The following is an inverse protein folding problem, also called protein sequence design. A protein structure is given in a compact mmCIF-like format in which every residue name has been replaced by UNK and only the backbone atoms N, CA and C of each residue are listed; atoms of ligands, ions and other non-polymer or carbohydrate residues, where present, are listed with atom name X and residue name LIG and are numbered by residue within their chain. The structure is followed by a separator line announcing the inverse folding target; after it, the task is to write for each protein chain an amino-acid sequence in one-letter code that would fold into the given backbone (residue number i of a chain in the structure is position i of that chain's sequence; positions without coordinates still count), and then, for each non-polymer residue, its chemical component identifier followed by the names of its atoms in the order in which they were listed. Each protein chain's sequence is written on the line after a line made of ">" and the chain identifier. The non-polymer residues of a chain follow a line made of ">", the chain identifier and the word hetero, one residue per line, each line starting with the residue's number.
data_IF_049840115002
#
_entry.id   IF_049840115002
#
_cell.length_a   1.000
_cell.length_b   1.000
_cell.length_c   1.000
_cell.angle_alpha   90.00
_cell.angle_beta   90.00
_cell.angle_gamma   90.00
#
_symmetry.space_group_name_H-M   'P 1'
#
loop_
_entity.id
_entity.type
_entity.pdbx_description
1 polymer ?
#
# COMPACT_ATOMS: atom_id res chain seq x y z
N UNK A 1 51.27 13.92 -30.45
CA UNK A 1 50.72 12.98 -29.61
C UNK A 1 49.03 13.33 -29.88
N UNK A 2 48.08 13.30 -30.10
CA UNK A 2 46.76 13.29 -30.44
C UNK A 2 46.21 12.59 -28.66
N UNK A 3 45.96 13.60 -27.82
CA UNK A 3 44.95 12.60 -26.96
C UNK A 3 43.71 12.62 -27.11
N UNK A 4 43.32 10.85 -27.45
CA UNK A 4 41.58 10.88 -27.69
C UNK A 4 40.79 11.22 -26.37
N UNK A 5 40.05 12.05 -26.21
CA UNK A 5 39.32 12.20 -24.94
C UNK A 5 38.00 11.48 -25.46
N UNK A 6 37.89 10.34 -24.64
CA UNK A 6 36.85 9.47 -24.65
C UNK A 6 35.67 10.06 -24.13
N UNK A 7 34.65 10.65 -24.60
CA UNK A 7 33.72 10.84 -24.49
C UNK A 7 32.34 9.42 -23.87
N UNK A 8 32.62 9.24 -22.31
CA UNK A 8 31.68 8.35 -22.30
C UNK A 8 29.84 8.79 -22.28
N UNK A 9 29.04 8.31 -23.31
CA UNK A 9 28.09 9.09 -22.87
C UNK A 9 27.19 7.70 -21.41
N UNK A 10 27.18 8.51 -20.51
CA UNK A 10 26.24 7.69 -19.58
C UNK A 10 24.59 8.24 -19.90
N UNK A 11 24.45 7.56 -20.49
CA UNK A 11 23.07 6.71 -20.89
C UNK A 11 22.34 6.14 -19.36
N UNK A 12 22.05 6.93 -18.23
CA UNK A 12 21.43 6.82 -17.55
C UNK A 12 19.70 6.34 -18.19
N UNK A 13 19.12 4.62 -18.27
CA UNK A 13 17.89 4.03 -18.62
C UNK A 13 16.97 4.67 -17.26
N UNK A 14 16.57 5.56 -17.19
CA UNK A 14 15.48 6.33 -15.99
C UNK A 14 14.55 4.97 -16.31
N UNK A 15 14.54 3.63 -15.72
CA UNK A 15 13.46 2.98 -15.50
C UNK A 15 11.79 3.42 -15.16
N UNK A 16 11.54 4.10 -16.38
CA UNK A 16 10.09 4.58 -15.79
C UNK A 16 9.09 3.56 -15.22
N UNK A 17 8.56 3.61 -14.19
CA UNK A 17 8.00 3.01 -13.59
C UNK A 17 6.60 3.32 -14.00
N UNK A 18 6.26 2.25 -14.62
CA UNK A 18 4.68 2.46 -15.54
C UNK A 18 4.10 1.96 -14.67
N UNK A 19 3.21 3.12 -14.26
CA UNK A 19 1.96 2.56 -12.99
C UNK A 19 0.54 2.48 -13.94
N UNK A 20 1.29 1.18 -14.27
CA UNK A 20 -0.16 0.39 -14.69
C UNK A 20 -1.45 0.50 -13.94
N UNK A 21 -2.56 0.75 -14.61
CA UNK A 21 -4.17 0.89 -13.68
C UNK A 21 -4.67 -0.93 -13.63
N UNK A 22 -5.25 -1.43 -12.47
CA UNK A 22 -5.80 -2.54 -12.42
C UNK A 22 -7.16 -1.80 -12.68
N UNK A 23 -7.70 -3.34 -12.96
CA UNK A 23 -8.89 -3.47 -13.20
C UNK A 23 -9.21 -3.90 -11.68
N UNK A 24 -10.17 -3.34 -10.70
CA UNK A 24 -10.61 -3.69 -10.03
C UNK A 24 -12.14 -3.93 -9.27
N UNK A 25 -13.17 -4.88 -8.61
CA UNK A 25 -14.17 -4.78 -7.88
C UNK A 25 -13.82 -4.79 -6.79
N UNK A 26 -14.70 -4.07 -6.32
CA UNK A 26 -14.64 -3.54 -4.91
C UNK A 26 -16.41 -4.16 -4.44
N UNK A 27 -16.22 -5.16 -3.36
CA UNK A 27 -17.66 -5.94 -2.75
C UNK A 27 -17.51 -5.38 -1.14
N UNK A 28 -18.43 -4.88 -0.61
CA UNK A 28 -18.80 -5.55 0.60
C UNK A 28 -19.38 -6.49 1.25
N UNK A 29 -18.72 -7.45 2.07
CA UNK A 29 -19.93 -8.35 2.93
C UNK A 29 -20.68 -7.58 4.42
N UNK A 30 -21.63 -8.29 4.40
CA UNK A 30 -22.27 -8.01 5.08
C UNK A 30 -22.06 -8.64 6.29
N UNK A 31 -21.02 -9.51 6.46
CA UNK A 31 -20.73 -10.21 7.33
C UNK A 31 -19.62 -9.61 8.42
N UNK A 32 -18.88 -9.03 7.66
CA UNK A 32 -18.12 -7.78 8.30
C UNK A 32 -17.57 -6.80 7.91
N UNK A 33 -18.83 -5.61 7.44
CA UNK A 33 -18.92 -4.33 7.36
C UNK A 33 -20.05 -3.80 7.54
N UNK A 34 -19.54 -2.25 8.15
CA UNK A 34 -20.55 -1.54 8.36
C UNK A 34 -20.64 -0.71 7.71
N UNK A 35 -21.66 0.30 7.78
CA UNK A 35 -22.24 1.52 6.91
C UNK A 35 -21.22 2.59 8.15
N UNK A 36 -20.64 3.61 7.41
CA UNK A 36 -20.44 4.02 6.56
C UNK A 36 -18.89 3.10 5.74
N UNK A 37 -18.65 2.62 6.67
CA UNK A 37 -16.69 1.82 6.12
C UNK A 37 -16.97 0.51 7.16
N UNK A 38 -15.78 -0.33 7.30
CA UNK A 38 -15.57 -1.39 7.77
C UNK A 38 -14.44 -2.12 7.20
N UNK A 39 -14.65 -3.69 6.49
CA UNK A 39 -14.09 -4.22 5.90
C UNK A 39 -14.40 -4.70 4.71
N UNK A 40 -13.80 -4.22 3.61
CA UNK A 40 -14.41 -4.33 2.06
C UNK A 40 -13.46 -5.43 1.41
N UNK A 41 -13.70 -6.42 0.33
CA UNK A 41 -12.88 -7.36 -0.06
C UNK A 41 -12.68 -6.52 -2.10
N UNK A 42 -11.42 -6.58 -2.17
CA UNK A 42 -10.97 -6.07 -3.64
C UNK A 42 -10.64 -7.42 -4.28
N UNK A 43 -11.38 -7.39 -5.42
CA UNK A 43 -11.12 -8.30 -6.53
C UNK A 43 -10.23 -7.84 -7.52
N UNK A 44 -9.09 -8.49 -8.12
CA UNK A 44 -8.72 -8.25 -9.48
C UNK A 44 -8.85 -8.97 -10.60
N UNK A 45 -9.16 -7.90 -11.82
CA UNK A 45 -9.62 -8.93 -12.91
C UNK A 45 -9.10 -9.71 -13.38
N UNK A 46 -9.27 -10.88 -14.05
CA UNK A 46 -8.47 -11.57 -14.35
C UNK A 46 -7.20 -11.71 -15.44
N UNK A 47 -7.91 -10.60 -16.12
CA UNK A 47 -7.11 -10.00 -17.39
C UNK A 47 -5.98 -8.91 -17.29
N UNK A 48 -5.73 -8.62 -16.09
CA UNK A 48 -4.68 -8.05 -15.28
C UNK A 48 -3.61 -9.09 -14.88
N UNK A 49 -3.85 -10.04 -14.76
CA UNK A 49 -2.73 -11.56 -14.15
C UNK A 49 -1.16 -11.23 -14.99
N UNK A 50 -1.22 -10.63 -15.71
CA UNK A 50 -0.17 -10.42 -16.18
C UNK A 50 0.70 -9.20 -15.89
N UNK A 51 0.65 -8.35 -15.12
CA UNK A 51 0.54 -6.91 -14.58
C UNK A 51 1.50 -7.52 -13.35
N UNK A 52 2.83 -6.78 -13.39
CA UNK A 52 3.55 -7.04 -11.76
C UNK A 52 3.48 -6.76 -10.67
N UNK A 53 2.17 -5.09 -10.74
CA UNK A 53 1.34 -4.89 -9.61
C UNK A 53 0.34 -5.76 -9.20
N UNK A 54 -0.15 -6.41 -9.95
CA UNK A 54 -1.34 -7.30 -10.15
C UNK A 54 -1.01 -8.58 -8.83
N UNK A 55 0.55 -9.28 -9.56
CA UNK A 55 1.08 -10.03 -8.75
C UNK A 55 1.65 -10.05 -7.52
N UNK A 56 1.88 -8.36 -7.38
CA UNK A 56 2.27 -7.94 -6.06
C UNK A 56 1.81 -7.97 -5.06
N UNK A 57 0.61 -7.69 -5.32
CA UNK A 57 -1.24 -7.73 -4.29
C UNK A 57 -1.63 -9.01 -4.05
N UNK A 58 -1.91 -10.00 -4.85
CA UNK A 58 -2.11 -11.19 -4.76
C UNK A 58 -1.91 -12.15 -3.52
N UNK A 59 -0.27 -11.75 -2.86
CA UNK A 59 -0.06 -12.57 -2.30
C UNK A 59 -0.76 -12.04 -0.41
N UNK A 60 -1.85 -11.28 -0.48
CA UNK A 60 -2.61 -11.41 0.81
C UNK A 60 -4.06 -11.83 0.59
N UNK A 61 -4.60 -12.85 0.19
CA UNK A 61 -5.38 -13.11 -0.02
C UNK A 61 -6.14 -14.10 1.41
N UNK A 62 -6.82 -13.77 1.56
CA UNK A 62 -7.87 -13.70 2.98
C UNK A 62 -8.36 -14.94 2.76
N UNK A 63 -8.21 -16.48 3.07
CA UNK A 63 -9.31 -17.96 3.11
C UNK A 63 -10.20 -17.83 3.71
N UNK A 64 -10.66 -16.96 4.18
CA UNK A 64 -12.13 -16.88 5.21
C UNK A 64 -12.94 -16.15 4.09
N UNK A 65 -12.61 -15.18 3.20
CA UNK A 65 -13.19 -14.96 2.13
C UNK A 65 -13.55 -15.47 1.49
N UNK A 66 -13.05 -16.69 0.43
CA UNK A 66 -13.22 -17.16 -0.50
C UNK A 66 -13.03 -16.14 -2.02
N UNK A 67 -12.71 -15.24 -1.91
CA UNK A 67 -12.66 -14.36 -3.02
C UNK A 67 -10.89 -14.75 -3.81
N UNK A 68 -11.24 -15.78 -4.92
CA UNK A 68 -9.66 -15.77 -5.79
C UNK A 68 -9.24 -15.09 -6.43
N UNK A 69 -8.35 -14.60 -5.99
CA UNK A 69 -7.45 -13.36 -7.08
C UNK A 69 -7.68 -12.01 -6.07
N UNK A 70 -7.91 -12.13 -4.67
CA UNK A 70 -8.60 -10.81 -3.99
C UNK A 70 -7.69 -10.50 -2.64
N UNK A 71 -8.14 -9.70 -1.91
CA UNK A 71 -7.40 -9.01 -0.65
C UNK A 71 -8.87 -8.12 0.17
N UNK A 72 -8.55 -8.67 1.53
CA UNK A 72 -9.39 -7.83 2.22
C UNK A 72 -8.83 -6.55 2.55
N UNK A 73 -9.48 -5.15 2.51
CA UNK A 73 -9.26 -3.84 2.40
C UNK A 73 -9.75 -2.94 3.36
N UNK A 74 -9.54 -1.72 3.66
CA UNK A 74 -10.00 -0.61 4.45
C UNK A 74 -10.17 0.92 3.92
N UNK A 75 -10.71 1.44 3.92
CA UNK A 75 -10.95 3.18 3.30
C UNK A 75 -9.93 3.69 4.01
N UNK A 76 -9.27 4.61 2.86
CA UNK A 76 -8.40 5.51 3.47
C UNK A 76 -8.93 7.25 4.28
N UNK A 77 -9.89 7.06 3.07
CA UNK A 77 -10.73 8.97 3.50
C UNK A 77 -12.35 8.39 3.75
N UNK A 78 -12.78 9.26 4.71
CA UNK A 78 -14.00 9.07 5.44
C UNK A 78 -14.96 10.35 4.42
N UNK A 79 -14.21 10.96 3.54
CA UNK A 79 -15.16 12.11 2.87
C UNK A 79 -14.77 11.99 1.77
N UNK A 80 -14.71 11.05 0.72
CA UNK A 80 -14.78 9.88 -0.41
C UNK A 80 -15.69 8.62 -0.58
N UNK A 81 -16.55 9.01 -1.30
CA UNK A 81 -17.54 7.81 -1.33
C UNK A 81 -16.99 6.70 -2.45
N UNK A 82 -17.41 5.16 -2.11
CA UNK A 82 -16.81 4.51 -2.96
C UNK A 82 -17.73 4.92 -4.34
N UNK A 83 -17.75 4.30 -5.23
CA UNK A 83 -18.28 4.67 -6.66
C UNK A 83 -18.62 2.96 -7.28
N UNK A 84 -19.17 2.84 -8.32
CA UNK A 84 -19.59 1.63 -8.62
C UNK A 84 -18.43 0.93 -9.24
N UNK A 85 -18.47 -0.33 -9.44
CA UNK A 85 -17.76 -1.43 -10.27
C UNK A 85 -17.72 -1.48 -11.74
N UNK A 86 -16.98 -1.89 -12.47
CA UNK A 86 -15.23 -2.10 -12.48
C UNK A 86 -14.65 -0.18 -12.20
N UNK A 87 -13.73 -0.26 -11.28
CA UNK A 87 -12.87 0.60 -10.68
C UNK A 87 -11.64 0.58 -11.79
N UNK A 88 -10.98 1.70 -11.79
CA UNK A 88 -9.04 1.67 -12.22
C UNK A 88 -8.21 2.04 -10.90
N UNK A 89 -7.77 0.94 -10.87
CA UNK A 89 -6.74 1.38 -8.96
C UNK A 89 -4.95 1.61 -9.80
N UNK A 90 -4.65 2.41 -9.16
CA UNK A 90 -3.25 3.13 -9.42
C UNK A 90 -2.67 2.38 -8.09
N UNK A 91 -1.41 1.97 -7.64
CA UNK A 91 -0.64 1.86 -6.45
C UNK A 91 0.28 2.85 -6.24
N UNK A 92 0.04 3.31 -5.14
CA UNK A 92 1.20 4.55 -4.48
C UNK A 92 1.55 4.71 -3.06
N UNK A 93 3.03 4.40 -2.62
CA UNK A 93 3.43 4.47 -1.85
C UNK A 93 3.32 5.82 -0.20
N UNK A 94 2.81 6.83 -1.17
CA UNK A 94 2.52 7.65 -0.48
C UNK A 94 0.87 7.93 0.04
N UNK A 95 0.54 8.72 0.96
CA UNK A 95 -0.47 8.96 1.33
C UNK A 95 -1.10 8.28 2.32
N UNK A 96 -0.16 7.32 2.64
CA UNK A 96 -0.67 6.43 4.40
C UNK A 96 0.04 6.75 5.57
N UNK A 97 -0.27 7.11 6.41
CA UNK A 97 0.23 7.32 8.00
C UNK A 97 0.60 6.02 8.41
N UNK A 98 2.21 6.26 9.04
CA UNK A 98 2.92 5.12 9.30
C UNK A 98 1.54 3.95 10.23
N UNK A 99 1.68 4.53 11.09
CA UNK A 99 0.39 4.09 12.70
C UNK A 99 -0.57 3.21 11.13
N UNK A 100 -1.21 4.02 10.21
CA UNK A 100 -2.18 2.73 9.86
C UNK A 100 -1.28 1.73 9.07
N UNK A 101 -0.76 1.90 8.57
CA UNK A 101 0.90 0.74 7.70
C UNK A 101 0.79 -0.09 8.47
N UNK A 102 1.02 0.09 9.35
CA UNK A 102 1.44 -0.64 10.68
C UNK A 102 0.05 -1.93 11.11
N UNK A 103 -1.05 -0.73 11.54
CA UNK A 103 -2.14 -1.55 11.64
C UNK A 103 -2.71 -2.41 10.87
N UNK A 104 -2.41 -2.19 9.44
CA UNK A 104 -2.88 -2.92 8.32
C UNK A 104 -2.11 -4.01 7.94
N UNK A 105 -1.03 -4.06 8.07
CA UNK A 105 -0.05 -5.39 7.99
C UNK A 105 -0.27 -6.23 8.95
N UNK A 106 -0.55 -5.51 10.71
CA UNK A 106 -1.16 -6.52 11.65
C UNK A 106 -2.16 -7.24 11.36
N UNK A 107 -3.20 -6.46 10.52
CA UNK A 107 -4.58 -7.11 10.24
C UNK A 107 -4.00 -8.07 8.83
N UNK A 108 -3.53 -8.19 7.93
CA UNK A 108 -3.04 -9.00 6.82
C UNK A 108 -2.44 -10.40 7.13
N UNK A 109 -1.40 -9.95 8.19
CA UNK A 109 -0.79 -10.99 9.05
C UNK A 109 -1.64 -11.56 10.06
N UNK A 110 -3.11 -11.47 10.44
CA UNK A 110 -3.59 -11.99 11.28
C UNK A 110 -2.95 -12.34 12.61
N UNK A 111 -2.36 -10.85 12.79
CA UNK A 111 -1.54 -10.39 14.66
C UNK A 111 -2.03 -9.64 14.84
N UNK A 112 -3.37 -9.13 14.36
CA UNK A 112 -3.69 -7.38 15.23
C UNK A 112 -4.41 -8.41 16.33
N UNK A 113 -3.76 -7.95 18.03
CA UNK A 113 -4.59 -8.48 18.86
C UNK A 113 -5.65 -7.67 19.28
N UNK A 114 -6.91 -8.52 19.72
CA UNK A 114 -8.51 -7.94 19.81
C UNK A 114 -9.16 -7.64 18.46
N UNK A 115 -8.57 -8.22 17.56
CA UNK A 115 -10.06 -8.22 16.13
C UNK A 115 -10.16 -9.64 15.93
N UNK A 116 -11.30 -9.78 16.17
CA UNK A 116 -12.04 -10.85 15.75
C UNK A 116 -12.41 -11.52 14.06
N UNK A 117 -11.91 -12.22 14.05
CA UNK A 117 -11.54 -12.74 12.77
C UNK A 117 -12.90 -13.76 12.13
N UNK A 118 -13.36 -14.76 13.41
CA UNK A 118 -14.55 -15.20 12.62
C UNK A 118 -15.66 -14.62 12.20
N UNK A 119 -16.42 -14.87 10.71
CA UNK A 119 -17.56 -14.24 10.01
C UNK A 119 -18.13 -13.52 11.15
N UNK A 120 -19.50 -12.91 11.61
CA UNK A 120 -20.45 -12.55 12.05
C UNK A 120 -20.08 -11.12 12.80
N UNK A 121 -20.63 -11.00 14.18
CA UNK A 121 -21.19 -9.64 14.75
C UNK A 121 -19.96 -9.15 15.39
N UNK A 122 -19.19 -9.94 15.93
CA UNK A 122 -17.91 -9.72 16.83
C UNK A 122 -16.69 -9.41 15.38
N UNK A 123 -16.40 -9.67 14.20
CA UNK A 123 -15.79 -9.41 13.32
C UNK A 123 -16.32 -8.18 12.32
N UNK A 124 -17.69 -7.38 12.37
CA UNK A 124 -18.10 -6.62 12.08
C UNK A 124 -17.72 -5.47 13.04
N UNK A 125 -18.34 -5.54 14.02
CA UNK A 125 -17.58 -4.66 15.14
C UNK A 125 -16.18 -4.40 15.17
N UNK A 126 -15.39 -5.12 15.13
CA UNK A 126 -13.91 -5.65 15.11
C UNK A 126 -13.41 -4.27 13.25
N UNK A 127 -13.85 -4.69 12.46
CA UNK A 127 -13.64 -3.84 11.15
C UNK A 127 -14.38 -2.54 11.53
N UNK A 128 -15.23 -2.03 11.89
CA UNK A 128 -15.33 -0.93 12.60
C UNK A 128 -14.33 -0.03 13.14
N UNK A 129 -14.66 -0.56 14.42
CA UNK A 129 -13.33 -0.28 15.01
C UNK A 129 -12.05 -0.10 14.30
N UNK A 130 -11.48 -0.79 13.67
CA UNK A 130 -10.23 -0.71 12.54
C UNK A 130 -10.29 0.38 12.13
N UNK A 131 -11.46 0.76 11.02
CA UNK A 131 -11.63 1.39 10.05
C UNK A 131 -11.44 3.04 10.85
N UNK A 132 -12.37 2.90 11.71
CA UNK A 132 -12.36 4.19 12.64
C UNK A 132 -10.82 4.65 13.36
N UNK A 133 -9.76 3.54 13.44
CA UNK A 133 -8.24 3.80 14.16
C UNK A 133 -7.66 4.41 12.62
N UNK A 134 -8.40 3.76 11.46
CA UNK A 134 -7.47 4.20 10.13
C UNK A 134 -7.66 5.88 10.05
N UNK A 135 -9.25 6.19 10.01
CA UNK A 135 -9.49 7.49 9.79
C UNK A 135 -8.87 8.59 10.50
N UNK A 136 -8.97 8.08 12.01
CA UNK A 136 -8.09 8.94 12.94
C UNK A 136 -6.48 9.52 12.68
N UNK A 137 -5.88 8.14 12.04
CA UNK A 137 -4.36 8.15 11.79
C UNK A 137 -4.17 8.81 10.27
N UNK A 138 -5.31 8.97 9.89
CA UNK A 138 -5.32 9.82 8.32
C UNK A 138 -6.07 11.36 8.24
N UNK A 139 -5.47 11.50 9.98
CA UNK A 139 -6.60 12.97 10.03
C UNK A 139 -7.72 13.51 9.68
N UNK A 140 -8.62 12.60 9.41
CA UNK A 140 -9.93 12.65 9.09
C UNK A 140 -10.83 12.87 9.91
N UNK A 141 -11.39 14.10 10.48
CA UNK A 141 -12.03 14.53 11.51
C UNK A 141 -13.55 14.06 12.23
N UNK A 142 -13.90 12.80 11.56
CA UNK A 142 -15.09 12.35 11.38
C UNK A 142 -15.74 12.15 12.79
N UNK A 143 -14.77 11.83 14.03
CA UNK A 143 -15.02 11.68 15.05
C UNK A 143 -13.92 11.69 16.04
N UNK A 144 -14.17 11.83 17.38
CA UNK A 144 -12.98 12.18 18.81
C UNK A 144 -13.13 10.68 19.31
N UNK A 145 -12.83 9.56 18.40
CA UNK A 145 -13.17 8.30 18.90
C UNK A 145 -11.27 7.59 18.85
N UNK A 146 -10.15 8.37 19.14
CA UNK A 146 -9.05 8.02 18.91
C UNK A 146 -8.17 7.74 20.42
N UNK A 147 -9.28 8.78 21.43
CA UNK A 147 -8.95 8.10 22.39
C UNK A 147 -9.23 6.77 23.46
N UNK A 148 -10.72 6.63 22.81
CA UNK A 148 -11.40 5.45 23.26
C UNK A 148 -11.42 3.86 22.18
N UNK A 149 -10.55 4.18 20.78
CA UNK A 149 -10.38 3.09 20.31
C UNK A 149 -9.43 2.21 20.32
N UNK A 150 -10.32 0.83 20.62
CA UNK A 150 -9.35 -0.19 21.02
C UNK A 150 -7.42 -0.82 20.58
N UNK A 151 -8.02 -0.31 19.50
CA UNK A 151 -6.99 -0.81 18.81
C UNK A 151 -5.50 0.49 18.98
N UNK A 152 -5.90 1.63 18.64
CA UNK A 152 -5.06 2.83 19.42
C UNK A 152 -4.40 2.98 20.43
N UNK A 153 -5.27 2.22 21.81
CA UNK A 153 -5.14 2.15 23.09
C UNK A 153 -3.98 1.19 23.65
N UNK A 154 -4.25 -0.44 22.43
CA UNK A 154 -3.81 -1.16 22.96
C UNK A 154 -2.40 -1.01 23.32
N UNK A 155 -1.89 -1.49 23.87
CA UNK A 155 -0.37 -2.26 24.57
C UNK A 155 0.53 -2.25 23.55
N UNK A 156 -0.39 -3.35 22.08
CA UNK A 156 0.82 -3.64 20.70
C UNK A 156 0.74 -2.46 20.58
N UNK A 157 0.07 -1.57 19.93
CA UNK A 157 -0.06 -0.38 19.33
C UNK A 157 1.18 0.80 19.90
N UNK A 158 0.41 0.97 21.57
CA UNK A 158 1.34 1.97 22.18
C UNK A 158 2.99 1.56 22.32
N UNK A 159 3.28 -0.01 22.31
CA UNK A 159 4.81 -0.15 22.62
C UNK A 159 5.80 0.47 21.21
N UNK A 160 4.57 0.64 19.88
CA UNK A 160 5.59 0.85 18.76
C UNK A 160 5.49 2.14 18.48
N UNK A 161 4.46 2.96 18.61
CA UNK A 161 4.14 4.38 18.87
C UNK A 161 4.12 5.14 20.42
N UNK A 162 5.26 5.98 20.71
CA UNK A 162 5.14 7.09 21.58
C UNK A 162 3.98 7.65 21.65
N UNK A 163 2.73 8.20 20.18
CA UNK A 163 1.89 9.07 20.62
C UNK A 163 0.94 9.19 19.27
N UNK A 164 0.17 9.67 19.53
CA UNK A 164 -0.69 9.38 18.41
C UNK A 164 0.07 9.97 17.05
N UNK A 165 0.19 11.85 17.52
CA UNK A 165 0.90 12.45 16.36
C UNK A 165 2.74 11.83 15.75
N UNK A 166 2.90 10.82 16.64
CA UNK A 166 4.14 9.93 15.60
C UNK A 166 3.85 8.59 15.00
N UNK A 167 2.26 8.04 14.99
CA UNK A 167 1.60 7.32 14.23
C UNK A 167 1.11 7.97 12.95
N UNK A 168 0.62 9.39 13.32
CA UNK A 168 0.50 10.20 12.31
C UNK A 168 1.21 10.58 11.06
N UNK A 169 2.46 10.49 11.18
CA UNK A 169 3.61 10.80 10.23
C UNK A 169 3.45 10.10 8.92
N UNK A 170 3.68 10.69 8.34
CA UNK A 170 3.02 9.77 6.76
C UNK A 170 4.97 9.12 6.00
N UNK A 171 4.14 7.88 6.45
CA UNK A 171 5.58 6.95 5.50
C UNK A 171 5.14 6.09 4.35
N UNK A 172 6.06 6.81 3.57
CA UNK A 172 6.29 6.24 2.03
C UNK A 172 6.49 4.40 1.96
N UNK A 173 5.31 4.06 1.73
CA UNK A 173 5.76 2.04 1.57
C UNK A 173 6.03 1.39 3.22
N UNK A 174 5.65 2.35 4.51
CA UNK A 174 5.92 1.40 5.32
C UNK A 174 5.48 0.67 5.82
N UNK A 175 5.80 -1.04 5.70
CA UNK A 175 5.05 -2.37 6.36
C UNK A 175 4.83 -2.79 5.14
N UNK A 176 5.38 -1.86 3.81
CA UNK A 176 5.14 -2.57 2.74
C UNK A 176 3.57 -2.58 2.32
N UNK A 177 3.13 -0.99 2.94
CA UNK A 177 1.80 -0.55 2.73
C UNK A 177 1.28 0.28 1.65
N UNK A 178 0.61 0.18 0.57
CA UNK A 178 0.28 1.59 -0.52
C UNK A 178 -1.02 1.96 -0.27
N UNK A 179 -1.34 2.91 -0.69
CA UNK A 179 -2.64 3.40 -0.79
C UNK A 179 -2.88 2.93 -2.46
N UNK A 180 -4.04 2.49 -2.31
CA UNK A 180 -4.67 1.74 -4.25
C UNK A 180 -5.96 3.29 -4.11
N UNK A 181 -5.13 3.77 -5.00
CA UNK A 181 -6.02 5.26 -5.55
C UNK A 181 -7.08 4.32 -6.53
N UNK A 182 -8.25 4.95 -6.47
CA UNK A 182 -9.47 4.75 -7.25
C UNK A 182 -10.00 5.42 -7.92
N UNK A 183 -10.66 4.83 -8.97
CA UNK A 183 -11.23 6.02 -10.30
C UNK A 183 -12.16 5.50 -11.09
N UNK A 184 -13.62 5.97 -11.28
CA UNK A 184 -14.45 4.94 -12.12
C UNK A 184 -14.96 6.11 -12.84
N UNK A 185 -15.34 5.93 -14.27
CA UNK A 185 -15.62 5.95 -15.09
C UNK A 185 -17.04 6.69 -14.93
N UNK A 186 -17.60 7.83 -15.55
CA UNK A 186 -18.50 8.11 -14.97
C UNK A 186 -19.84 7.69 -16.00
N UNK A 187 -20.73 7.86 -16.46
CA UNK A 187 -21.53 7.67 -17.70
C UNK A 187 -20.93 8.09 -19.20
N UNK A 188 -20.46 9.56 -18.48
CA UNK A 188 -20.10 10.44 -19.87
C UNK A 188 -18.40 10.01 -20.41
N UNK A 189 -17.89 8.63 -19.61
CA UNK A 189 -16.67 7.87 -19.58
C UNK A 189 -15.81 8.80 -19.12
N UNK A 190 -16.01 9.93 -18.10
CA UNK A 190 -14.85 10.86 -17.64
C UNK A 190 -14.59 10.06 -16.45
N UNK A 191 -12.82 10.32 -15.59
CA UNK A 191 -12.87 9.55 -14.42
C UNK A 191 -13.05 10.44 -13.44
N UNK A 192 -13.74 9.95 -12.66
CA UNK A 192 -14.32 10.06 -11.12
C UNK A 192 -13.20 9.77 -9.99
N UNK A 193 -12.59 10.70 -9.16
CA UNK A 193 -12.10 10.11 -7.95
C UNK A 193 -12.98 9.28 -6.96
N UNK A 194 -12.91 7.68 -6.58
CA UNK A 194 -13.26 6.80 -5.91
C UNK A 194 -12.28 7.24 -4.13
N UNK A 195 -12.97 6.42 -3.62
CA UNK A 195 -12.66 6.19 -2.33
C UNK A 195 -11.56 4.96 -2.31
N UNK A 196 -9.87 5.97 -1.85
CA UNK A 196 -8.89 4.95 -1.80
C UNK A 196 -9.37 4.34 -0.72
N UNK A 197 -8.18 2.79 -1.16
CA UNK A 197 -8.12 1.42 -0.34
C UNK A 197 -6.84 1.43 0.11
N UNK A 198 -6.37 0.61 1.07
CA UNK A 198 -4.98 0.67 1.64
C UNK A 198 -5.03 -1.28 0.50
N UNK A 199 -3.45 -1.35 0.18
CA UNK A 199 -3.31 -2.35 0.10
C UNK A 199 -2.24 -2.78 0.49
N UNK A 200 -1.30 -4.52 0.65
CA UNK A 200 0.25 -4.53 0.64
C UNK A 200 0.73 -4.71 -0.60
N UNK A 201 1.98 -4.55 -0.60
CA UNK A 201 2.72 -4.72 -1.55
C UNK A 201 3.48 -6.14 -1.23
N UNK A 202 4.09 -7.07 -1.58
CA UNK A 202 5.33 -7.53 -2.14
C UNK A 202 6.56 -6.84 -2.46
N UNK A 203 7.09 -6.22 -0.98
CA UNK A 203 8.48 -5.41 -1.48
C UNK A 203 9.09 -6.08 -2.55
N UNK A 204 9.47 -5.43 -3.72
CA UNK A 204 9.69 -5.25 -5.05
C UNK A 204 11.54 -5.43 -4.07
N UNK A 205 11.85 -6.91 -4.55
CA UNK A 205 13.34 -7.12 -3.60
C UNK A 205 14.15 -5.94 -5.22
N UNK A 206 14.88 -4.82 -4.26
CA UNK A 206 15.70 -4.14 -4.49
C UNK A 206 16.14 -4.50 -5.93
N UNK A 207 15.56 -4.49 -6.91
CA UNK A 207 16.16 -4.30 -8.13
C UNK A 207 17.67 -4.50 -8.60
N UNK A 208 18.13 -5.99 -8.53
CA UNK A 208 19.15 -6.59 -7.87
C UNK A 208 20.53 -5.76 -9.59
N UNK A 209 19.66 -5.01 -10.34
CA UNK A 209 20.22 -4.18 -11.58
C UNK A 209 20.88 -2.71 -10.70
N UNK A 210 19.74 -2.48 -9.66
CA UNK A 210 20.77 -1.39 -9.14
C UNK A 210 21.89 -1.25 -8.44
N UNK A 211 21.86 -2.30 -7.55
CA UNK A 211 23.13 -2.95 -6.57
C UNK A 211 23.65 -3.59 -7.32
N UNK A 212 23.81 -4.30 -8.86
CA UNK A 212 24.64 -4.20 -9.79
C UNK A 212 25.81 -3.36 -10.57
N UNK A 213 24.36 -2.31 -10.68
CA UNK A 213 25.52 -0.71 -11.25
C UNK A 213 26.27 -0.09 -9.94
N UNK A 214 25.61 -0.24 -8.90
CA UNK A 214 26.54 0.68 -7.89
C UNK A 214 28.05 -0.58 -7.50
N UNK A 215 27.71 -1.80 -7.86
CA UNK A 215 29.07 -2.56 -7.20
C UNK A 215 29.62 -2.58 -8.67
N UNK A 216 28.90 -2.46 -10.01
CA UNK A 216 30.04 -2.11 -11.14
C UNK A 216 30.88 -0.32 -11.04
N UNK A 217 29.92 0.66 -10.49
CA UNK A 217 30.48 2.00 -10.62
C UNK A 217 31.30 1.98 -9.54
N UNK A 218 31.04 0.79 -8.18
CA UNK A 218 32.35 1.06 -7.30
C UNK A 218 33.86 0.81 -7.76
N UNK A 219 33.33 -1.06 -8.60
CA UNK A 219 34.76 -1.36 -8.81
C UNK A 219 35.24 -0.86 -9.87
N UNK A 220 34.59 -0.11 -11.17
CA UNK A 220 35.10 0.35 -11.81
C UNK A 220 35.93 1.20 -11.55
N UNK A 221 35.43 2.74 -10.08
CA UNK A 221 36.19 3.93 -10.10
C UNK A 221 37.34 3.06 -9.17
N UNK A 222 37.49 1.88 -8.41
CA UNK A 222 38.30 1.41 -8.22
C UNK A 222 39.49 0.81 -9.03
N UNK A 223 39.41 0.53 -9.86
CA UNK A 223 40.46 0.65 -11.43
C UNK A 223 40.52 1.77 -12.38
N UNK A 224 40.09 2.96 -11.92
CA UNK A 224 40.80 4.50 -12.31
C UNK A 224 41.73 4.88 -11.62
N UNK A 225 41.38 4.89 -10.25
CA UNK A 225 42.35 4.76 -9.23
C UNK A 225 43.39 4.32 -8.91
N UNK A 226 43.55 3.03 -8.89
CA UNK A 226 44.72 1.99 -8.97
C UNK A 226 45.96 2.28 -10.20
N UNK A 227 45.34 2.78 -11.42
CA UNK A 227 46.28 3.13 -12.69
C UNK A 227 46.39 4.48 -12.32
N UNK A 228 46.18 5.57 -11.23
CA UNK A 228 46.98 6.50 -11.00
C UNK A 228 48.01 7.10 -10.16
N UNK A 229 48.01 5.91 -9.13
CA UNK A 229 49.25 5.53 -8.11
C UNK A 229 49.88 5.10 -8.72
N UNK A 230 50.06 4.12 -9.56
CA UNK A 230 51.32 3.59 -10.36
C UNK A 230 52.13 4.19 -12.08
N UNK A 231 51.89 5.49 -12.21
CA UNK A 231 52.52 6.37 -12.87
C UNK A 231 52.99 7.33 -12.39
#
# INVERSE_FOLDING_TARGET
>A
MRKLCLLIALTGSLASYQCSALTVNITRDPSYSQQPGGEFTVSLDPSDAGDPVFTSIINNYDPSTKVNGGFETFCLSSSIGLLGNPQNGTLTPNGVAVGTAWLYSKFVNQTLLGYTWAPGAGREASAWELQNAIWALQGTPVFDWAAANVFLTSAQFTSVFSSLAAAELAASGAYNVDALNLTHNNADGRPETSQPMLAVVSSAIPDGGATVMLLGLALGGFCFFSRKLRA
#
